data_IF_222844432560
#
_entry.id   IF_222844432560
#
_cell.length_a   1.000
_cell.length_b   1.000
_cell.length_c   1.000
_cell.angle_alpha   90.00
_cell.angle_beta   90.00
_cell.angle_gamma   90.00
#
_symmetry.space_group_name_H-M   'P 1'
#
loop_
_entity.id
_entity.type
_entity.pdbx_description
1 polymer ?
#
# COMPACT_ATOMS: atom_id res chain seq x y z
N UNK A 1 22.53 -9.27 0.81
CA UNK A 1 21.45 -10.06 -0.43
C UNK A 1 19.74 -9.55 -0.28
N UNK A 2 19.64 -8.11 -0.29
CA UNK A 2 18.40 -8.01 -0.21
C UNK A 2 17.53 -6.54 -0.44
N UNK A 3 17.17 -7.67 -1.37
CA UNK A 3 16.37 -6.41 -2.61
C UNK A 3 15.36 -5.28 -2.08
N UNK A 4 14.45 -5.39 -1.26
CA UNK A 4 13.24 -5.21 -0.35
C UNK A 4 14.02 -4.52 1.04
N UNK A 5 13.95 -3.10 1.23
CA UNK A 5 14.51 -2.40 2.33
C UNK A 5 12.65 -2.92 3.29
N UNK A 6 13.15 -3.47 4.27
CA UNK A 6 12.30 -3.78 5.55
C UNK A 6 12.02 -2.89 6.49
N UNK A 7 13.01 -2.23 6.47
CA UNK A 7 12.70 -1.20 7.91
C UNK A 7 13.03 0.38 6.96
N UNK A 8 11.79 0.97 7.69
CA UNK A 8 11.45 2.09 6.58
C UNK A 8 12.00 2.80 7.40
N UNK A 9 12.41 4.26 8.10
CA UNK A 9 12.25 5.54 8.34
C UNK A 9 10.94 6.36 7.91
N UNK A 10 10.24 7.01 8.85
CA UNK A 10 8.85 7.86 7.80
C UNK A 10 9.34 8.76 6.89
N UNK A 11 10.12 9.37 7.14
CA UNK A 11 10.90 10.47 6.61
C UNK A 11 11.38 10.20 5.14
N UNK A 12 11.89 8.96 4.92
CA UNK A 12 12.66 7.99 3.75
C UNK A 12 11.42 7.45 3.04
N UNK A 13 10.47 7.13 4.04
CA UNK A 13 9.18 6.96 3.11
C UNK A 13 7.95 7.50 2.27
N UNK A 14 8.16 8.54 3.09
CA UNK A 14 7.45 9.48 2.60
C UNK A 14 8.09 9.73 0.98
N UNK A 15 9.62 9.41 0.86
CA UNK A 15 10.31 9.95 -0.76
C UNK A 15 9.71 8.90 -1.95
N UNK A 16 9.91 9.30 -2.91
CA UNK A 16 9.79 8.37 -4.08
C UNK A 16 10.65 7.22 -3.67
N UNK A 17 10.52 6.18 -3.77
CA UNK A 17 11.67 4.77 -4.00
C UNK A 17 11.22 4.29 -5.20
N UNK A 18 11.97 3.05 -5.43
CA UNK A 18 12.44 2.38 -6.54
C UNK A 18 11.26 1.34 -6.85
N UNK A 19 10.96 0.73 -5.19
CA UNK A 19 9.79 0.09 -4.85
C UNK A 19 8.34 0.46 -5.31
N UNK A 20 8.14 1.87 -5.36
CA UNK A 20 7.22 2.83 -6.27
C UNK A 20 6.57 2.89 -7.74
N UNK A 21 8.05 2.66 -8.09
CA UNK A 21 8.22 2.67 -9.87
C UNK A 21 7.76 1.18 -10.18
N UNK A 22 8.06 0.44 -9.57
CA UNK A 22 7.62 -1.13 -9.47
C UNK A 22 6.05 -1.32 -8.86
N UNK A 23 5.54 -0.86 -8.16
CA UNK A 23 4.43 -0.47 -7.78
C UNK A 23 3.54 0.13 -9.01
N UNK A 24 4.32 1.04 -9.91
CA UNK A 24 3.47 1.30 -11.00
C UNK A 24 3.21 1.24 -12.35
N UNK A 25 4.23 0.13 -12.25
CA UNK A 25 4.23 -0.85 -13.79
C UNK A 25 3.47 -2.10 -13.15
N UNK A 26 3.50 -2.59 -12.36
CA UNK A 26 2.93 -3.93 -12.41
C UNK A 26 1.20 -4.11 -11.84
N UNK A 27 0.89 -2.48 -10.97
CA UNK A 27 -0.27 -2.77 -10.66
C UNK A 27 -1.33 -2.28 -12.18
N UNK A 28 -1.33 -1.92 -13.11
CA UNK A 28 -2.07 -2.06 -14.56
C UNK A 28 -2.28 -3.40 -14.97
N UNK A 29 -0.64 -4.04 -14.76
CA UNK A 29 -0.69 -5.22 -15.57
C UNK A 29 -1.15 -6.49 -14.38
N UNK A 30 -0.96 -6.48 -13.34
CA UNK A 30 -1.93 -7.25 -12.17
C UNK A 30 -3.51 -6.92 -12.61
N UNK A 31 -3.87 -5.83 -12.48
CA UNK A 31 -5.25 -5.29 -13.06
C UNK A 31 -5.51 -5.94 -14.08
N UNK A 32 -4.96 -5.71 -15.11
CA UNK A 32 -5.23 -6.03 -16.76
C UNK A 32 -5.38 -7.79 -16.62
N UNK A 33 -4.46 -8.45 -16.10
CA UNK A 33 -4.11 -9.94 -15.70
C UNK A 33 -5.40 -10.60 -15.21
N UNK A 34 -5.51 -9.52 -13.86
CA UNK A 34 -7.03 -10.58 -13.24
C UNK A 34 -8.40 -10.57 -13.88
N UNK A 35 -8.85 -9.33 -14.60
CA UNK A 35 -9.80 -8.92 -15.60
C UNK A 35 -9.61 -9.90 -16.59
N UNK A 36 -8.77 -9.69 -17.79
CA UNK A 36 -8.86 -10.85 -18.74
C UNK A 36 -8.70 -12.22 -17.97
N UNK A 37 -7.73 -12.79 -17.01
CA UNK A 37 -7.58 -14.01 -16.50
C UNK A 37 -9.02 -14.33 -16.12
N UNK A 38 -9.94 -13.73 -15.44
CA UNK A 38 -11.37 -13.92 -14.96
C UNK A 38 -12.03 -14.21 -15.90
N UNK A 39 -12.34 -13.29 -16.37
CA UNK A 39 -13.27 -13.37 -17.83
C UNK A 39 -12.81 -14.33 -18.89
N UNK A 40 -11.88 -15.22 -19.40
CA UNK A 40 -10.90 -16.10 -19.66
C UNK A 40 -11.41 -17.07 -18.66
N UNK A 41 -11.72 -17.56 -17.56
CA UNK A 41 -11.42 -18.34 -17.21
C UNK A 41 -12.86 -18.72 -16.94
N UNK A 42 -14.24 -17.68 -16.57
CA UNK A 42 -15.46 -17.77 -16.96
C UNK A 42 -16.12 -18.74 -18.36
N UNK A 43 -15.37 -18.27 -19.17
CA UNK A 43 -15.56 -18.91 -21.06
C UNK A 43 -14.85 -20.55 -20.48
N UNK A 44 -14.35 -21.01 -18.82
CA UNK A 44 -13.47 -22.54 -19.02
C UNK A 44 -12.41 -22.64 -20.03
N UNK A 45 -11.89 -21.50 -20.25
CA UNK A 45 -10.53 -22.08 -21.23
C UNK A 45 -9.23 -22.12 -20.13
N UNK A 46 -8.77 -22.44 -20.76
CA UNK A 46 -7.59 -23.34 -19.85
C UNK A 46 -6.46 -21.61 -19.71
N UNK A 47 -6.59 -21.09 -20.55
CA UNK A 47 -5.55 -19.69 -20.91
C UNK A 47 -5.79 -19.36 -19.88
N UNK A 48 -7.22 -18.71 -19.28
CA UNK A 48 -8.20 -17.82 -18.25
C UNK A 48 -7.00 -18.28 -16.88
N UNK A 49 -7.30 -19.41 -16.48
CA UNK A 49 -7.04 -19.81 -15.30
C UNK A 49 -5.51 -19.38 -15.15
N UNK A 50 -4.31 -19.70 -16.00
CA UNK A 50 -3.00 -19.60 -16.40
C UNK A 50 -2.80 -17.90 -15.83
N UNK A 51 -3.95 -17.26 -16.70
CA UNK A 51 -3.93 -15.65 -16.59
C UNK A 51 -4.27 -15.49 -15.28
N UNK A 52 -5.42 -15.80 -14.96
CA UNK A 52 -6.00 -15.38 -13.66
C UNK A 52 -4.45 -16.12 -12.47
N UNK A 53 -4.11 -16.94 -12.75
CA UNK A 53 -2.94 -17.24 -11.48
C UNK A 53 -2.27 -16.67 -11.71
N UNK A 54 -1.36 -15.89 -12.91
CA UNK A 54 -0.32 -14.75 -13.03
C UNK A 54 -0.61 -13.39 -12.15
N UNK A 55 -2.28 -12.97 -12.10
CA UNK A 55 -2.72 -11.93 -11.77
C UNK A 55 -2.83 -11.57 -10.32
N UNK A 56 -2.98 -12.91 -9.88
CA UNK A 56 -3.03 -13.21 -8.07
C UNK A 56 -1.54 -13.10 -7.33
N UNK A 57 -0.74 -13.95 -8.23
CA UNK A 57 0.43 -13.90 -7.82
C UNK A 57 0.91 -12.49 -8.17
N UNK A 58 0.95 -11.40 -9.04
CA UNK A 58 1.16 -9.96 -9.29
C UNK A 58 0.54 -9.16 -8.59
N UNK A 59 -0.37 -9.30 -7.87
CA UNK A 59 -1.11 -8.91 -6.70
C UNK A 59 -0.22 -9.30 -5.31
N UNK A 60 -0.13 -10.07 -5.33
CA UNK A 60 0.33 -10.85 -3.62
C UNK A 60 1.90 -10.30 -3.68
N UNK A 61 2.83 -10.23 -4.71
CA UNK A 61 3.91 -9.22 -4.74
C UNK A 61 3.86 -8.11 -4.39
N UNK A 62 3.01 -7.49 -5.00
CA UNK A 62 2.68 -5.59 -5.39
C UNK A 62 2.30 -5.76 -3.70
N UNK A 63 1.23 -6.58 -2.74
CA UNK A 63 0.94 -6.36 -1.67
C UNK A 63 2.36 -6.57 -0.59
N UNK A 64 3.13 -7.41 -0.89
CA UNK A 64 4.40 -7.71 0.28
C UNK A 64 5.39 -6.79 0.03
N UNK A 65 5.89 -5.95 -1.61
CA UNK A 65 6.57 -4.87 -1.30
C UNK A 65 6.21 -3.47 -1.01
N UNK A 66 4.43 -3.23 -0.72
CA UNK A 66 3.92 -1.99 -0.80
C UNK A 66 3.55 -1.87 1.11
N UNK A 67 2.94 -3.24 1.25
CA UNK A 67 2.99 -3.12 2.72
C UNK A 67 3.81 -2.74 4.11
N UNK A 68 5.36 -2.80 4.36
CA UNK A 68 6.12 -2.54 5.01
C UNK A 68 6.37 -0.79 4.85
N UNK A 69 6.15 -0.36 3.94
CA UNK A 69 6.20 1.13 3.28
C UNK A 69 5.36 1.65 4.12
N UNK A 70 3.71 1.41 4.06
CA UNK A 70 2.54 1.92 4.27
C UNK A 70 2.43 1.65 6.15
N UNK A 71 2.84 0.94 6.70
CA UNK A 71 3.18 0.40 7.78
C UNK A 71 3.44 1.37 8.78
N UNK A 72 4.78 1.91 7.92
CA UNK A 72 5.84 3.00 8.56
C UNK A 72 5.33 4.04 8.06
N UNK A 73 4.99 4.91 7.35
CA UNK A 73 3.65 5.96 6.71
C UNK A 73 3.06 6.12 8.12
N UNK A 74 1.77 5.06 7.90
CA UNK A 74 0.58 4.89 9.05
C UNK A 74 1.15 5.33 10.32
N UNK A 75 2.29 5.10 11.26
CA UNK A 75 2.41 4.89 12.52
C UNK A 75 2.93 6.41 12.50
N UNK A 76 3.73 7.20 12.07
CA UNK A 76 4.11 8.07 11.69
C UNK A 76 3.01 9.44 12.23
N UNK A 77 1.83 8.90 11.03
CA UNK A 77 0.21 9.93 10.98
C UNK A 77 -0.45 9.70 12.41
N UNK A 78 -0.51 8.50 12.65
CA UNK A 78 -0.92 8.20 13.96
C UNK A 78 -0.37 9.31 15.61
N UNK A 79 0.95 9.19 15.40
CA UNK A 79 1.60 9.95 16.21
C UNK A 79 1.15 11.52 16.06
N UNK A 80 1.12 11.80 14.48
CA UNK A 80 0.76 13.26 14.22
C UNK A 80 -0.71 13.62 14.81
N UNK A 81 -1.47 12.82 14.55
CA UNK A 81 -2.54 12.90 15.07
C UNK A 81 -2.96 12.76 16.55
N UNK A 82 -2.18 11.80 17.44
CA UNK A 82 -2.21 11.96 18.85
C UNK A 82 -1.96 13.45 19.21
N UNK A 83 -0.57 13.89 18.61
CA UNK A 83 -0.21 15.29 19.18
C UNK A 83 -1.44 16.48 18.35
N UNK A 84 -2.01 16.31 17.72
CA UNK A 84 -2.73 17.41 17.44
C UNK A 84 -4.17 17.30 18.56
N UNK A 85 -4.86 15.92 18.28
CA UNK A 85 -5.91 15.81 19.66
C UNK A 85 -5.22 16.77 21.09
N UNK A 86 -3.87 15.88 21.61
CA UNK A 86 -3.80 16.79 22.46
C UNK A 86 -3.77 18.29 23.19
N UNK A 87 -3.21 18.52 21.52
CA UNK A 87 -3.02 20.51 21.48
C UNK A 87 -4.84 20.80 21.19
N UNK A 88 -5.60 20.19 20.77
CA UNK A 88 -6.87 21.07 20.51
C UNK A 88 -7.62 20.39 22.10
N UNK A 89 -7.26 19.60 22.65
CA UNK A 89 -7.71 19.41 24.45
C UNK A 89 -7.81 20.66 25.08
N UNK A 90 -6.03 20.69 25.00
CA UNK A 90 -5.46 22.08 25.99
C UNK A 90 -6.73 23.14 25.11
N UNK A 91 -6.15 23.55 23.77
CA UNK A 91 -6.77 24.94 23.67
C UNK A 91 -8.73 24.75 23.98
N UNK A 92 -9.17 24.03 24.05
CA UNK A 92 -10.61 23.27 23.90
C UNK A 92 -11.28 23.92 25.34
N UNK A 93 -9.79 23.13 26.25
CA UNK A 93 -10.26 23.20 28.19
C UNK A 93 -10.04 25.02 28.19
N UNK A 94 -9.08 25.60 27.80
CA UNK A 94 -8.75 26.96 28.28
C UNK A 94 -9.88 28.02 27.84
N UNK A 95 -10.62 27.41 26.54
CA UNK A 95 -12.02 28.40 26.29
C UNK A 95 -12.90 28.02 27.40
N UNK A 96 -13.05 27.18 27.65
CA UNK A 96 -14.22 26.47 28.57
C UNK A 96 -13.78 27.17 29.81
N UNK A 97 -12.96 27.73 30.64
CA UNK A 97 -12.62 28.15 31.84
C UNK A 97 -12.35 29.76 31.39
N UNK A 98 -12.99 30.51 30.34
CA UNK A 98 -13.53 31.85 29.89
C UNK A 98 -14.61 31.65 29.89
#
# INVERSE_FOLDING_TARGET
>A
MGFIKRDWKPEEADKWTKEDWIAILISPLAYATLMVGLALSLLLLKVGFITLGLGIFLTFILHWVIDPKLRAISEEYEKKQREYLERLEKIVKWRKDE
#
